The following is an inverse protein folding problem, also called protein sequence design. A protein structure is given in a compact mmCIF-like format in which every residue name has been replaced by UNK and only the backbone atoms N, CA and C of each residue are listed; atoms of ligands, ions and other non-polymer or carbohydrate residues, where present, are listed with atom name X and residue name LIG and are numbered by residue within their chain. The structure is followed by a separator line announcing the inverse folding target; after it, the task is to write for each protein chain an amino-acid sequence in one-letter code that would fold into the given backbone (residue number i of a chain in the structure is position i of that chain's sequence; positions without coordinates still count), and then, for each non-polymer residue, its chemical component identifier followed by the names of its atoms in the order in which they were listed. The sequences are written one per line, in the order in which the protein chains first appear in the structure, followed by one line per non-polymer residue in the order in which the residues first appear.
data_IF_764862233716
#
_entry.id   IF_764862233716
#
_cell.length_a   1.000
_cell.length_b   1.000
_cell.length_c   1.000
_cell.angle_alpha   90.00
_cell.angle_beta   90.00
_cell.angle_gamma   90.00
#
_symmetry.space_group_name_H-M   'P 1'
#
loop_
_entity.id
_entity.type
_entity.pdbx_description
1 polymer ?
#
# COMPACT_ATOMS: atom_id res chain seq x y z
N UNK A 1 0.31 -1.46 18.62
CA UNK A 1 1.32 -1.82 18.28
C UNK A 1 2.84 -0.72 18.36
N UNK A 2 2.18 0.07 18.07
CA UNK A 2 3.61 1.21 18.45
C UNK A 2 3.86 1.22 19.93
N UNK A 3 2.70 1.52 20.99
CA UNK A 3 3.17 1.57 22.46
C UNK A 3 4.44 0.47 23.06
N UNK A 4 4.22 -0.41 21.84
CA UNK A 4 4.65 -1.96 22.80
C UNK A 4 6.29 -2.17 22.24
N UNK A 5 5.97 -0.94 21.02
CA UNK A 5 7.32 -1.68 19.91
C UNK A 5 8.78 -0.43 20.15
N UNK A 6 8.53 0.29 20.67
CA UNK A 6 9.14 1.44 20.71
C UNK A 6 9.42 2.60 19.47
N UNK A 7 7.92 2.35 18.67
CA UNK A 7 8.43 3.07 16.96
C UNK A 7 7.04 4.14 16.81
N UNK A 8 7.71 4.98 16.39
CA UNK A 8 6.65 6.03 15.71
C UNK A 8 5.90 5.39 14.58
N UNK A 9 4.55 5.91 14.43
CA UNK A 9 3.94 5.49 13.55
C UNK A 9 3.37 6.88 12.99
N UNK A 10 3.57 6.72 11.35
CA UNK A 10 2.87 7.56 10.74
C UNK A 10 1.54 7.61 10.11
N UNK A 11 0.71 7.36 10.55
CA UNK A 11 -0.53 7.42 9.67
C UNK A 11 -1.17 8.26 8.78
N UNK A 12 -1.53 8.00 7.45
CA UNK A 12 -1.31 8.37 6.36
C UNK A 12 -2.78 8.63 6.41
N UNK A 13 -3.70 9.65 6.49
CA UNK A 13 -4.89 10.32 5.87
C UNK A 13 -4.90 10.61 3.91
N UNK A 14 -4.38 9.72 3.45
CA UNK A 14 -4.61 9.98 2.15
C UNK A 14 -6.28 9.87 1.72
N UNK A 15 -6.16 10.67 0.52
CA UNK A 15 -7.82 11.14 -0.24
C UNK A 15 -8.45 9.94 -1.41
N UNK A 16 -9.45 9.37 -0.63
CA UNK A 16 -10.55 8.57 -0.58
C UNK A 16 -11.17 8.28 -2.41
N UNK A 17 -11.27 7.29 -2.76
CA UNK A 17 -12.35 7.19 -3.80
C UNK A 17 -13.39 6.92 -3.17
N UNK A 18 -15.04 7.35 -4.00
CA UNK A 18 -14.97 7.91 -5.37
C UNK A 18 -14.31 9.31 -5.38
N UNK A 19 -14.33 10.39 -4.92
CA UNK A 19 -14.13 11.74 -4.85
C UNK A 19 -12.87 11.98 -5.73
N UNK A 20 -11.60 11.34 -5.22
CA UNK A 20 -10.52 10.88 -5.98
C UNK A 20 -10.13 9.72 -6.09
N UNK A 21 -10.27 9.32 -7.49
CA UNK A 21 -10.05 8.31 -8.12
C UNK A 21 -8.53 7.82 -8.14
N UNK A 22 -8.55 6.34 -8.35
CA UNK A 22 -6.64 5.94 -8.65
C UNK A 22 -6.13 6.36 -9.36
N UNK A 23 -4.69 7.41 -9.65
CA UNK A 23 -3.83 6.90 -8.31
C UNK A 23 -4.01 8.56 -7.32
N UNK A 24 -4.98 9.09 -6.91
CA UNK A 24 -4.68 9.85 -6.23
C UNK A 24 -4.52 9.83 -4.55
N UNK A 25 -5.10 8.46 -4.20
CA UNK A 25 -4.54 8.36 -2.64
C UNK A 25 -2.84 7.62 -2.60
N UNK A 26 -2.82 6.84 -3.99
CA UNK A 26 -1.56 6.24 -3.66
C UNK A 26 -0.37 6.98 -3.97
N UNK A 27 -0.48 8.09 -4.83
CA UNK A 27 0.46 9.63 -4.60
C UNK A 27 0.29 10.44 -3.52
N UNK A 28 -0.73 10.34 -2.62
CA UNK A 28 -0.74 11.02 -1.44
C UNK A 28 -0.17 10.21 -0.67
N UNK A 29 0.13 8.81 -0.66
CA UNK A 29 1.04 8.30 0.28
C UNK A 29 2.20 7.87 -0.36
N UNK A 30 2.72 7.90 -1.31
CA UNK A 30 3.85 7.89 -2.12
C UNK A 30 4.85 9.21 -1.55
N UNK A 31 3.81 10.81 -1.31
CA UNK A 31 4.57 12.05 -1.47
C UNK A 31 4.90 11.86 0.23
N UNK A 32 3.69 11.47 1.20
CA UNK A 32 4.51 11.40 2.31
C UNK A 32 5.69 10.21 2.42
N UNK A 33 5.29 9.13 2.19
CA UNK A 33 6.78 8.14 2.36
C UNK A 33 7.86 9.10 1.44
N UNK A 34 8.08 10.28 1.14
CA UNK A 34 9.41 10.80 0.12
C UNK A 34 9.48 11.73 1.44
N UNK A 35 8.59 12.62 2.14
CA UNK A 35 8.71 13.42 2.86
C UNK A 35 9.16 13.17 4.28
N UNK A 36 8.91 11.76 4.81
CA UNK A 36 8.95 11.25 5.83
C UNK A 36 10.82 11.29 5.82
N UNK A 37 11.31 10.52 4.67
CA UNK A 37 12.54 10.25 4.75
C UNK A 37 13.53 11.36 4.53
N UNK A 38 12.77 12.79 4.33
CA UNK A 38 14.05 13.68 4.47
C UNK A 38 14.75 14.18 5.71
N UNK A 39 15.76 14.53 6.05
CA UNK A 39 16.39 15.27 7.20
C UNK A 39 14.89 16.08 8.09
N UNK A 40 14.71 17.01 7.66
CA UNK A 40 13.86 17.75 8.13
C UNK A 40 12.67 17.45 8.98
N UNK A 41 12.19 16.05 7.88
CA UNK A 41 10.58 15.28 8.85
C UNK A 41 10.83 14.38 10.04
N UNK A 42 12.31 13.74 9.44
CA UNK A 42 13.57 12.65 10.33
C UNK A 42 13.54 13.88 11.75
N UNK A 43 13.88 15.28 11.34
CA UNK A 43 14.12 16.06 12.62
C UNK A 43 12.73 16.22 13.72
N UNK A 44 12.00 16.94 12.49
CA UNK A 44 10.27 17.03 13.22
C UNK A 44 10.15 16.16 14.31
N UNK A 45 9.72 15.06 13.43
CA UNK A 45 8.95 13.44 14.12
C UNK A 45 10.16 12.82 15.23
N UNK A 46 11.46 13.63 15.63
CA UNK A 46 12.79 13.25 16.00
C UNK A 46 12.50 11.47 16.36
N UNK A 47 12.68 10.84 14.92
CA UNK A 47 13.10 9.88 14.34
C UNK A 47 14.63 9.35 13.76
N UNK A 48 15.04 8.17 13.71
CA UNK A 48 16.59 8.00 12.63
C UNK A 48 15.87 6.34 11.88
N UNK A 49 15.38 7.32 10.71
CA UNK A 49 15.01 6.13 10.07
C UNK A 49 16.30 4.92 9.22
N UNK A 50 17.69 5.25 9.37
CA UNK A 50 18.71 4.52 9.87
C UNK A 50 17.99 3.20 10.27
N UNK A 51 18.02 3.47 11.91
CA UNK A 51 17.52 2.17 12.55
C UNK A 51 16.13 1.47 12.29
N UNK A 52 14.98 1.38 11.59
CA UNK A 52 14.39 1.13 10.84
C UNK A 52 13.26 2.08 10.14
N UNK A 53 13.21 1.54 8.59
CA UNK A 53 12.15 2.24 8.02
C UNK A 53 11.19 1.59 6.98
N UNK A 54 10.04 1.43 7.64
CA UNK A 54 9.27 0.20 7.65
C UNK A 54 7.68 0.30 7.38
N UNK A 55 7.29 0.30 5.72
CA UNK A 55 6.11 0.52 4.90
C UNK A 55 5.00 -0.44 5.49
N UNK A 56 4.04 0.41 5.82
CA UNK A 56 2.63 -1.19 6.51
C UNK A 56 1.43 -0.51 5.61
N UNK A 57 0.75 -1.53 5.57
CA UNK A 57 -0.64 -1.61 4.86
C UNK A 57 -1.74 -2.87 5.04
N UNK A 58 -2.68 -2.00 5.79
CA UNK A 58 -3.83 -3.01 5.42
C UNK A 58 -5.11 -3.63 4.19
N UNK A 59 -5.31 -4.41 3.21
CA UNK A 59 -6.37 -4.51 2.66
C UNK A 59 -5.92 -3.32 1.25
N UNK A 60 -6.77 -2.38 1.37
CA UNK A 60 -6.09 -1.38 -0.38
C UNK A 60 -5.12 -0.66 0.20
N UNK A 61 -4.22 -0.26 1.73
CA UNK A 61 -3.43 0.14 1.92
C UNK A 61 -2.52 -0.69 2.05
N UNK A 62 -2.46 -1.91 1.84
CA UNK A 62 -1.71 -2.84 1.33
C UNK A 62 -1.29 -2.93 0.09
N UNK A 63 -2.43 -2.51 -0.90
CA UNK A 63 -1.68 -2.60 -2.13
C UNK A 63 -1.01 -1.55 -2.72
N UNK A 64 -0.80 -0.46 -1.70
CA UNK A 64 -0.37 1.22 -2.24
C UNK A 64 0.88 0.95 -1.47
N UNK A 65 1.43 0.00 -0.21
CA UNK A 65 2.57 -0.17 0.12
C UNK A 65 3.11 -1.27 -0.78
N UNK A 66 3.02 -1.75 -1.43
CA UNK A 66 3.23 -2.75 -2.44
C UNK A 66 4.02 -1.75 -3.78
N UNK A 67 2.93 -1.18 -4.18
CA UNK A 67 3.15 -0.46 -5.33
C UNK A 67 4.55 0.84 -5.13
N UNK A 68 4.46 1.26 -3.86
CA UNK A 68 5.18 2.19 -3.51
C UNK A 68 6.31 1.50 -3.23
N UNK A 69 6.87 0.33 -2.48
CA UNK A 69 7.59 -0.50 -1.88
C UNK A 69 8.56 -0.61 -3.46
N UNK A 70 7.87 -1.32 -4.35
CA UNK A 70 7.86 -1.96 -5.93
C UNK A 70 8.85 -0.42 -6.65
N UNK A 71 8.17 0.92 -6.35
CA UNK A 71 9.07 1.64 -6.91
C UNK A 71 10.46 2.43 -6.46
N UNK A 72 10.25 2.64 -5.34
CA UNK A 72 11.52 2.70 -4.26
C UNK A 72 12.58 1.44 -4.56
N UNK A 73 12.39 0.52 -4.69
CA UNK A 73 12.91 -0.37 -4.83
C UNK A 73 13.44 -0.92 -6.32
N UNK A 74 12.77 -0.69 -7.71
CA UNK A 74 12.51 -1.58 -8.59
C UNK A 74 13.24 -0.89 -9.86
N UNK A 75 13.96 0.18 -10.23
CA UNK A 75 14.65 0.76 -11.41
C UNK A 75 15.70 1.56 -11.18
N UNK A 76 16.96 1.32 -11.91
CA UNK A 76 18.25 2.34 -11.52
C UNK A 76 17.59 3.95 -11.79
N UNK A 77 16.91 3.94 -12.71
CA UNK A 77 16.47 5.39 -12.88
C UNK A 77 15.13 5.73 -11.93
N UNK A 78 14.25 5.20 -10.95
CA UNK A 78 13.65 5.84 -9.65
C UNK A 78 14.42 6.34 -8.76
N UNK A 79 13.79 7.18 -8.73
CA UNK A 79 14.06 7.87 -7.32
C UNK A 79 14.43 7.22 -6.45
N UNK A 80 15.43 7.15 -5.74
CA UNK A 80 15.45 6.27 -4.55
C UNK A 80 16.07 7.25 -3.02
N UNK A 81 15.13 6.34 -1.98
CA UNK A 81 15.20 6.70 -0.35
C UNK A 81 15.90 6.72 -0.18
N UNK A 82 16.26 7.60 1.04
CA UNK A 82 17.68 7.69 1.70
C UNK A 82 17.51 8.36 2.99
N UNK A 83 16.85 7.51 3.79
CA UNK A 83 17.23 6.11 4.18
C UNK A 83 16.48 5.01 3.43
N UNK A 84 17.23 3.74 3.03
CA UNK A 84 16.13 2.70 2.13
C UNK A 84 15.39 1.89 2.93
N UNK A 85 14.44 1.56 2.40
CA UNK A 85 13.58 0.50 3.33
C UNK A 85 13.91 -0.43 3.72
N UNK A 86 13.47 -0.75 4.82
CA UNK A 86 14.32 -1.96 6.26
C UNK A 86 13.27 -3.09 6.10
N UNK A 87 12.28 -3.11 5.54
CA UNK A 87 10.71 -3.64 5.85
C UNK A 87 9.61 -3.40 5.26
N UNK A 88 8.81 -4.65 4.89
CA UNK A 88 7.67 -4.45 4.31
C UNK A 88 6.19 -5.35 5.73
N UNK A 89 5.19 -4.49 6.00
CA UNK A 89 4.04 -5.10 6.37
C UNK A 89 3.21 -5.21 5.69
N UNK A 90 2.76 -6.42 5.11
CA UNK A 90 1.13 -6.77 4.43
C UNK A 90 0.45 -7.40 5.26
N UNK A 91 -1.19 -6.61 5.18
CA UNK A 91 -1.70 -7.71 6.25
C UNK A 91 -3.41 -7.52 4.90
N UNK A 92 -3.55 -8.54 4.83
CA UNK A 92 -4.62 -9.14 4.07
C UNK A 92 -5.00 -8.21 2.13
N UNK A 93 -3.76 -8.03 2.05
CA UNK A 93 -3.54 -7.00 0.76
C UNK A 93 -4.30 -7.39 -0.55
N UNK A 94 -4.78 -6.44 -1.24
CA UNK A 94 -5.25 -6.42 -2.50
C UNK A 94 -3.94 -6.13 -3.60
N UNK A 95 -3.82 -7.42 -4.30
CA UNK A 95 -2.58 -6.75 -5.16
C UNK A 95 -2.71 -6.97 -6.52
N UNK A 96 -3.65 -7.27 -6.99
CA UNK A 96 -4.31 -7.70 -8.19
C UNK A 96 -5.49 -7.20 -8.54
N UNK A 97 -6.02 -6.92 -9.59
CA UNK A 97 -7.27 -6.39 -9.82
C UNK A 97 -7.53 -7.94 -10.57
N UNK A 98 -9.18 -8.21 -10.13
CA UNK A 98 -9.15 -9.48 -10.30
C UNK A 98 -9.69 -10.04 -12.15
N UNK A 99 -9.46 -9.07 -12.45
CA UNK A 99 -9.24 -9.17 -14.23
C UNK A 99 -8.13 -9.02 -14.86
N UNK A 100 -7.14 -8.81 -13.80
CA UNK A 100 -5.76 -8.56 -14.46
C UNK A 100 -4.71 -9.86 -13.75
N UNK A 101 -5.55 -10.93 -13.35
CA UNK A 101 -4.76 -12.17 -13.22
C UNK A 101 -4.57 -12.91 -14.15
N UNK A 102 -3.20 -13.30 -13.98
CA UNK A 102 -2.16 -13.81 -14.64
C UNK A 102 -2.50 -15.27 -14.72
N UNK A 103 -3.20 -15.81 -16.10
CA UNK A 103 -3.58 -17.03 -16.81
C UNK A 103 -2.92 -18.23 -15.76
N UNK A 104 -1.45 -18.08 -15.66
CA UNK A 104 -0.94 -19.64 -14.87
C UNK A 104 -1.13 -19.42 -13.55
N UNK A 105 -1.59 -18.45 -12.93
CA UNK A 105 -1.90 -18.08 -11.71
C UNK A 105 -3.60 -18.38 -11.13
N UNK A 106 -4.71 -18.80 -11.99
CA UNK A 106 -6.15 -18.72 -11.98
C UNK A 106 -6.44 -19.66 -10.96
N UNK A 107 -5.82 -20.90 -11.36
CA UNK A 107 -6.16 -21.91 -10.43
C UNK A 107 -5.37 -22.14 -9.07
N UNK A 108 -4.56 -20.91 -8.17
CA UNK A 108 -3.87 -20.93 -7.09
C UNK A 108 -4.95 -19.72 -6.42
N UNK A 109 -5.49 -18.71 -6.83
CA UNK A 109 -6.28 -17.57 -6.79
C UNK A 109 -7.39 -17.45 -6.62
N UNK A 110 -8.16 -18.82 -5.85
CA UNK A 110 -9.86 -19.19 -6.28
C UNK A 110 -10.66 -18.19 -4.88
N UNK A 111 -10.39 -17.47 -4.37
CA UNK A 111 -10.86 -17.32 -2.96
C UNK A 111 -11.63 -16.26 -3.60
N UNK A 112 -11.50 -15.26 -4.79
CA UNK A 112 -11.91 -14.31 -5.56
C UNK A 112 -13.01 -14.80 -6.55
N UNK A 113 -13.36 -15.90 -6.05
CA UNK A 113 -14.23 -16.62 -7.78
C UNK A 113 -15.05 -17.62 -6.76
N UNK A 114 -14.41 -18.26 -5.76
CA UNK A 114 -15.14 -19.56 -5.37
C UNK A 114 -15.99 -18.86 -3.92
N UNK A 115 -15.79 -17.76 -3.37
CA UNK A 115 -16.10 -16.88 -1.63
C UNK A 115 -16.97 -15.59 -2.04
N UNK A 116 -18.02 -16.12 -2.25
CA UNK A 116 -18.67 -14.62 -2.73
C UNK A 116 -19.27 -14.10 -1.47
N UNK A 117 -19.49 -14.48 -0.40
CA UNK A 117 -20.08 -13.61 1.10
C UNK A 117 -19.65 -14.19 1.98
N UNK A 118 -18.15 -13.67 2.35
CA UNK A 118 -17.87 -13.68 3.41
C UNK A 118 -17.74 -12.86 4.26
N UNK A 119 -17.77 -12.83 5.33
CA UNK A 119 -17.65 -11.87 6.31
C UNK A 119 -16.95 -10.67 6.46
N UNK A 120 -17.65 -9.52 6.09
CA UNK A 120 -17.15 -8.31 5.87
C UNK A 120 -16.57 -8.11 4.24
N UNK A 121 -16.28 -8.95 3.55
CA UNK A 121 -15.86 -8.47 2.17
C UNK A 121 -16.54 -9.36 1.27
N UNK A 122 -17.83 -9.05 0.22
CA UNK A 122 -18.40 -9.41 -0.65
C UNK A 122 -17.75 -9.94 -1.84
N UNK A 123 -18.32 -10.65 -2.95
CA UNK A 123 -17.74 -10.59 -4.25
C UNK A 123 -18.59 -8.98 -4.89
N UNK A 124 -19.94 -8.46 -4.49
CA UNK A 124 -19.98 -7.77 -4.94
C UNK A 124 -19.86 -6.29 -4.63
N UNK A 125 -19.15 -6.23 -3.22
CA UNK A 125 -18.60 -5.31 -2.70
C UNK A 125 -17.26 -5.25 -3.72
N UNK A 126 -16.52 -6.36 -3.69
CA UNK A 126 -15.14 -5.91 -5.02
C UNK A 126 -15.57 -5.63 -6.23
N UNK A 127 -16.24 -5.89 -6.53
CA UNK A 127 -17.07 -5.30 -8.32
C UNK A 127 -17.40 -4.21 -7.96
N UNK A 128 -17.78 -3.80 -7.37
CA UNK A 128 -18.46 -2.31 -6.84
C UNK A 128 -16.87 -1.63 -7.24
N UNK A 129 -16.19 -1.48 -6.39
CA UNK A 129 -14.48 -1.12 -6.15
C UNK A 129 -14.12 -1.10 -7.25
N UNK A 130 -13.43 -2.34 -7.44
CA UNK A 130 -12.96 -2.64 -9.31
C UNK A 130 -13.71 -1.76 -10.07
N UNK A 131 -15.11 -2.04 -10.70
CA UNK A 131 -15.54 -1.58 -11.71
C UNK A 131 -15.79 -0.19 -11.87
N UNK A 132 -15.89 0.54 -10.87
CA UNK A 132 -15.88 2.40 -10.60
C UNK A 132 -15.10 3.44 -10.54
N UNK A 133 -13.93 2.43 -9.77
CA UNK A 133 -13.09 3.31 -9.09
C UNK A 133 -11.55 2.85 -9.46
N UNK A 134 -11.35 1.84 -10.29
CA UNK A 134 -10.13 1.45 -10.30
C UNK A 134 -9.73 0.87 -12.19
N UNK A 135 -9.59 2.45 -13.19
CA UNK A 135 -9.67 1.23 -13.79
C UNK A 135 -8.94 0.57 -14.83
N UNK A 136 -8.71 -0.49 -15.24
CA UNK A 136 -7.30 -0.91 -16.22
C UNK A 136 -7.43 0.02 -17.31
#
# INVERSE_FOLDING_TARGET
MSLQCGVVVLNVEYRLAPENKFPVGWQDSYDIVKWAATPAAQAQLSVDLTKGFILGGTSAGANFTAGISHFFAGHEDNEKLSPQLTGLMFIAPSVCHPDARPEQYKNRILSVDEINDAPGLTRKSIDYFAGEHFFL
#
